data_IF_485855756538
#
_entry.id   IF_485855756538
#
_cell.length_a   1.000
_cell.length_b   1.000
_cell.length_c   1.000
_cell.angle_alpha   90.00
_cell.angle_beta   90.00
_cell.angle_gamma   90.00
#
_symmetry.space_group_name_H-M   'P 1'
#
loop_
_entity.id
_entity.type
_entity.pdbx_description
1 polymer ?
#
# COMPACT_ATOMS: atom_id res chain seq x y z
N UNK A 1 1.31 -14.33 18.34
CA UNK A 1 1.62 -13.85 17.26
C UNK A 1 1.68 -12.54 18.35
N UNK A 2 2.66 -11.99 18.21
CA UNK A 2 3.50 -10.52 18.86
C UNK A 2 3.18 -9.72 17.82
N UNK A 3 2.63 -8.26 18.39
CA UNK A 3 2.37 -7.17 17.74
C UNK A 3 2.89 -6.33 18.01
N UNK A 4 3.89 -5.23 17.44
CA UNK A 4 4.04 -3.82 17.86
C UNK A 4 3.28 -3.11 16.87
N UNK A 5 3.49 -1.82 17.65
CA UNK A 5 2.32 -0.43 16.34
C UNK A 5 3.00 -0.59 15.19
N UNK A 6 1.91 -0.63 14.57
CA UNK A 6 1.56 -0.26 12.79
C UNK A 6 2.42 0.86 12.40
N UNK A 7 3.59 0.96 11.46
CA UNK A 7 4.19 2.21 11.13
C UNK A 7 3.45 2.42 10.14
N UNK A 8 3.12 3.97 10.29
CA UNK A 8 2.85 4.70 9.51
C UNK A 8 3.30 5.36 8.44
N UNK A 9 3.34 5.54 7.28
CA UNK A 9 4.07 6.27 6.54
C UNK A 9 3.30 6.98 5.44
N UNK A 10 3.79 8.38 5.13
CA UNK A 10 2.27 9.48 4.52
C UNK A 10 3.14 10.20 3.50
N UNK A 11 2.25 10.18 2.57
CA UNK A 11 2.33 10.48 1.35
C UNK A 11 1.31 11.91 0.77
N UNK A 12 1.44 13.31 1.06
CA UNK A 12 0.60 14.19 0.72
C UNK A 12 1.12 15.24 -0.04
N UNK A 13 -0.09 16.24 -1.00
CA UNK A 13 0.48 17.08 -1.33
C UNK A 13 -0.79 18.03 -1.47
N UNK A 14 -0.59 19.14 -1.77
CA UNK A 14 -1.82 20.30 -1.46
C UNK A 14 -2.09 20.36 -3.33
N UNK A 15 -1.67 19.90 -4.16
CA UNK A 15 -1.75 20.39 -5.70
C UNK A 15 -3.29 18.97 -6.15
N UNK A 16 -3.31 19.72 -7.49
CA UNK A 16 -4.10 18.29 -7.61
C UNK A 16 -3.99 17.79 -8.58
N UNK A 17 -2.76 16.97 -8.72
CA UNK A 17 -1.92 16.51 -9.02
C UNK A 17 -0.42 16.39 -8.66
N UNK A 18 0.06 15.09 -7.96
CA UNK A 18 1.26 15.29 -7.68
C UNK A 18 2.03 13.02 -7.59
N UNK A 19 3.40 13.04 -7.99
CA UNK A 19 4.26 12.16 -7.92
C UNK A 19 5.12 12.20 -6.86
N UNK A 20 5.72 11.13 -6.46
CA UNK A 20 6.77 11.14 -5.16
C UNK A 20 6.91 9.90 -5.11
N UNK A 21 7.73 9.76 -3.79
CA UNK A 21 7.76 8.56 -3.15
C UNK A 21 7.43 8.04 -1.68
N UNK A 22 6.72 6.82 -1.28
CA UNK A 22 6.43 6.38 -0.12
C UNK A 22 7.77 5.74 0.64
N UNK A 23 8.14 5.64 1.56
CA UNK A 23 8.88 5.11 2.41
C UNK A 23 8.13 3.50 2.96
N UNK A 24 9.11 2.47 2.55
CA UNK A 24 8.58 0.74 3.27
C UNK A 24 9.18 0.64 3.36
N UNK A 25 9.14 -0.03 4.93
CA UNK A 25 9.97 -1.32 5.50
C UNK A 25 9.16 -2.26 6.05
N UNK A 26 10.30 -3.70 5.92
CA UNK A 26 9.13 -4.37 6.76
C UNK A 26 10.62 -5.27 7.81
N UNK A 27 10.50 -4.89 9.12
CA UNK A 27 11.93 -5.27 10.00
C UNK A 27 11.36 -7.14 10.00
N UNK A 28 10.20 -6.98 10.47
CA UNK A 28 9.71 -8.39 10.59
C UNK A 28 10.03 -9.62 10.02
N UNK A 29 9.82 -11.11 10.95
CA UNK A 29 9.93 -12.37 10.19
C UNK A 29 8.68 -12.61 9.33
N UNK A 30 7.91 -11.97 8.90
CA UNK A 30 6.51 -12.44 8.27
C UNK A 30 6.29 -11.15 7.16
N UNK A 31 6.00 -11.86 6.07
CA UNK A 31 5.50 -11.27 4.97
C UNK A 31 4.00 -10.16 5.48
N UNK A 32 4.66 -9.13 5.24
CA UNK A 32 4.03 -7.83 5.55
C UNK A 32 2.67 -7.62 5.04
N UNK A 33 1.41 -8.20 5.15
CA UNK A 33 0.36 -7.47 4.15
C UNK A 33 0.23 -6.06 4.68
N UNK A 34 0.42 -5.21 3.69
CA UNK A 34 0.47 -3.54 4.41
C UNK A 34 -1.08 -3.28 3.47
N UNK A 35 -1.50 -2.14 4.37
CA UNK A 35 -2.67 -1.56 4.10
C UNK A 35 -2.54 0.03 3.25
N UNK A 36 -3.21 0.33 2.43
CA UNK A 36 -3.37 1.74 1.82
C UNK A 36 -4.70 2.20 2.07
N UNK A 37 -4.46 3.36 2.86
CA UNK A 37 -5.29 4.42 3.27
C UNK A 37 -5.30 5.96 2.09
N UNK A 38 -6.64 6.09 1.88
CA UNK A 38 -6.58 6.88 0.39
C UNK A 38 -7.72 7.87 0.39
N UNK A 39 -7.45 9.46 0.47
CA UNK A 39 -8.23 10.32 0.44
C UNK A 39 -8.93 10.31 -1.19
N UNK A 40 -9.45 11.38 -1.61
CA UNK A 40 -10.33 11.43 -3.04
C UNK A 40 -9.20 11.58 -4.09
N UNK A 41 -9.25 10.64 -5.16
CA UNK A 41 -7.74 11.19 -5.85
C UNK A 41 -7.99 10.10 -6.81
N UNK A 42 -7.61 10.19 -7.98
CA UNK A 42 -7.18 9.17 -9.07
C UNK A 42 -5.77 8.29 -8.58
N UNK A 43 -5.58 7.51 -7.92
CA UNK A 43 -4.06 6.91 -7.45
C UNK A 43 -3.94 6.34 -8.43
N UNK A 44 -2.63 6.25 -8.37
CA UNK A 44 -1.69 5.19 -8.73
C UNK A 44 -0.77 4.43 -8.30
N UNK A 45 -0.81 3.32 -7.62
CA UNK A 45 0.21 2.65 -6.81
C UNK A 45 0.97 1.62 -6.66
N UNK A 46 2.06 1.11 -6.30
CA UNK A 46 3.02 0.39 -6.81
C UNK A 46 2.37 -0.60 -5.86
N UNK A 47 2.66 -2.36 -6.83
CA UNK A 47 2.44 -3.21 -6.42
C UNK A 47 3.44 -4.28 -7.15
N UNK A 48 4.51 -4.13 -6.48
CA UNK A 48 6.20 -4.83 -7.44
C UNK A 48 5.98 -6.15 -6.74
N UNK A 49 6.70 -7.08 -7.90
CA UNK A 49 7.43 -8.50 -7.44
C UNK A 49 8.57 -7.90 -6.67
N UNK A 50 9.21 -8.59 -5.81
CA UNK A 50 10.16 -8.60 -5.20
C UNK A 50 11.19 -9.90 -5.22
N UNK A 51 12.72 -9.12 -5.20
CA UNK A 51 13.67 -10.15 -5.69
C UNK A 51 14.98 -9.95 -4.51
N UNK A 52 15.80 -10.91 -4.40
CA UNK A 52 17.17 -10.69 -2.98
C UNK A 52 16.43 -11.56 -1.81
N UNK A 53 17.89 -11.82 -1.24
CA UNK A 53 17.52 -12.72 -0.09
C UNK A 53 17.40 -11.52 1.12
N UNK A 54 17.36 -12.31 2.40
CA UNK A 54 16.84 -11.81 3.68
C UNK A 54 17.92 -10.63 4.07
N UNK A 55 17.37 -9.16 3.99
CA UNK A 55 18.06 -7.57 4.27
C UNK A 55 18.07 -7.36 3.04
N UNK A 56 18.03 -8.08 1.63
CA UNK A 56 18.99 -7.42 0.49
C UNK A 56 17.42 -7.55 -0.78
N UNK A 57 16.05 -7.65 0.12
CA UNK A 57 14.92 -7.45 -0.88
C UNK A 57 15.06 -6.01 -1.62
N UNK A 58 14.54 -6.34 -2.67
CA UNK A 58 14.13 -5.17 -3.40
C UNK A 58 13.26 -5.20 -4.26
N UNK A 59 12.29 -4.50 -5.43
CA UNK A 59 11.33 -4.49 -6.26
C UNK A 59 12.14 -5.32 -7.58
N UNK A 60 11.47 -6.26 -8.18
CA UNK A 60 12.90 -7.03 -8.82
C UNK A 60 12.02 -8.44 -9.30
N UNK A 61 12.36 -9.11 -10.27
CA UNK A 61 11.37 -10.20 -11.20
C UNK A 61 10.19 -10.12 -12.08
N UNK A 62 9.49 -10.76 -11.97
CA UNK A 62 8.49 -10.70 -12.96
C UNK A 62 7.75 -8.91 -13.68
N UNK A 63 7.15 -8.77 -12.41
CA UNK A 63 6.74 -7.23 -12.16
C UNK A 63 7.32 -6.07 -10.86
N UNK A 64 8.27 -6.14 -11.60
CA UNK A 64 9.35 -5.23 -10.74
C UNK A 64 8.40 -3.33 -10.80
N UNK A 65 8.25 -3.03 -11.87
CA UNK A 65 7.67 -1.72 -12.05
C UNK A 65 6.01 -1.85 -12.21
N UNK A 66 5.12 -2.63 -11.75
CA UNK A 66 3.92 -3.19 -11.44
C UNK A 66 3.63 -1.99 -11.06
N UNK A 67 2.44 -0.68 -11.25
CA UNK A 67 1.53 0.32 -10.80
C UNK A 67 0.36 -0.54 -10.78
N UNK A 68 -0.56 -0.18 -10.38
CA UNK A 68 -2.04 -0.24 -10.25
C UNK A 68 -2.74 1.11 -9.85
N UNK A 69 -3.62 1.42 -11.42
CA UNK A 69 -4.51 2.59 -11.08
C UNK A 69 -5.85 2.20 -10.89
N UNK A 70 -6.10 2.91 -9.61
CA UNK A 70 -7.81 2.97 -9.10
C UNK A 70 -8.50 3.69 -9.99
N UNK A 71 -9.93 2.84 -9.58
CA UNK A 71 -11.14 4.08 -10.26
C UNK A 71 -10.84 5.39 -9.49
N UNK A 72 -11.57 7.11 -10.36
CA UNK A 72 -11.48 7.89 -9.63
C UNK A 72 -12.39 7.80 -8.46
N UNK A 73 -11.52 7.99 -7.57
CA UNK A 73 -12.38 8.04 -6.04
C UNK A 73 -12.54 9.73 -5.61
N UNK A 74 -14.02 9.75 -6.12
CA UNK A 74 -14.96 11.09 -6.16
C UNK A 74 -15.57 11.27 -4.35
N UNK A 75 -16.48 12.46 -4.54
CA UNK A 75 -17.68 12.21 -3.26
C UNK A 75 -18.48 11.39 -2.74
N UNK A 76 -18.08 10.44 -3.93
CA UNK A 76 -19.51 9.52 -3.64
C UNK A 76 -18.67 8.47 -2.76
N UNK A 77 -17.59 8.13 -3.24
CA UNK A 77 -16.29 7.26 -2.59
C UNK A 77 -16.17 7.58 -1.26
N UNK A 78 -15.73 8.88 -0.73
CA UNK A 78 -15.14 9.27 -0.09
C UNK A 78 -13.84 9.53 0.18
N UNK A 79 -13.61 8.33 -0.34
CA UNK A 79 -12.51 7.64 0.14
C UNK A 79 -12.14 6.05 -0.23
N UNK A 80 -10.67 5.84 -0.24
CA UNK A 80 -10.50 4.03 -0.48
C UNK A 80 -9.31 3.46 0.20
N UNK A 81 -9.78 2.41 0.85
CA UNK A 81 -9.03 1.15 1.61
C UNK A 81 -8.50 0.36 0.12
N UNK A 82 -7.60 -0.21 0.39
CA UNK A 82 -6.53 -0.77 0.04
C UNK A 82 -6.01 -1.98 0.73
N UNK A 83 -6.53 -3.07 0.92
CA UNK A 83 -5.67 -4.16 1.95
C UNK A 83 -5.28 -5.57 1.30
N UNK A 84 -4.02 -5.69 1.88
CA UNK A 84 -3.53 -7.36 1.10
C UNK A 84 -4.28 -8.50 2.56
N UNK A 85 -4.56 -7.99 2.89
CA UNK A 85 -5.36 -8.72 4.12
C UNK A 85 -6.39 -9.47 3.67
N UNK A 86 -6.95 -9.76 2.22
CA UNK A 86 -7.93 -10.07 2.00
C UNK A 86 -8.74 -11.61 3.06
N UNK A 87 -8.00 -12.10 4.04
CA UNK A 87 -9.27 -12.63 5.09
C UNK A 87 -9.69 -11.79 6.17
N UNK A 88 -9.41 -10.90 6.00
CA UNK A 88 -9.63 -10.21 7.18
C UNK A 88 -10.64 -8.61 6.44
N UNK A 89 -10.56 -8.09 5.34
CA UNK A 89 -10.97 -7.02 5.06
C UNK A 89 -11.17 -7.46 3.50
N UNK A 90 -11.96 -6.11 2.85
CA UNK A 90 -12.19 -6.48 1.31
C UNK A 90 -10.88 -5.78 0.56
N UNK A 91 -10.06 -6.11 -0.07
CA UNK A 91 -8.79 -5.87 -0.88
C UNK A 91 -8.86 -4.10 -1.54
N UNK A 92 -10.14 -3.69 -1.90
CA UNK A 92 -10.54 -2.52 -1.97
C UNK A 92 -11.79 -2.19 -1.62
N UNK A 93 -12.16 -1.31 -1.14
CA UNK A 93 -13.17 -0.91 -0.57
C UNK A 93 -13.09 0.86 -0.45
N UNK A 94 -14.62 1.28 -0.44
CA UNK A 94 -14.29 2.53 -0.15
C UNK A 94 -14.72 3.31 1.35
N UNK A 95 -14.99 4.61 1.46
CA UNK A 95 -15.56 4.90 2.75
C UNK A 95 -16.55 4.21 3.68
N UNK A 96 -17.61 4.02 2.82
CA UNK A 96 -19.16 3.22 3.07
C UNK A 96 -18.62 1.61 2.99
N UNK A 97 -17.36 1.02 2.90
CA UNK A 97 -17.47 -0.56 2.77
C UNK A 97 -17.87 -1.11 1.54
N UNK A 98 -18.03 -0.14 0.37
CA UNK A 98 -18.55 -1.04 -0.66
C UNK A 98 -17.53 -1.30 -1.45
N UNK A 99 -17.53 -2.73 -2.32
CA UNK A 99 -16.73 -2.96 -2.54
C UNK A 99 -16.00 -2.61 -4.19
N UNK A 100 -15.04 -1.76 -3.98
CA UNK A 100 -14.59 -1.36 -5.31
C UNK A 100 -13.79 -2.48 -6.50
N UNK A 101 -13.55 -3.38 -5.68
CA UNK A 101 -12.87 -4.95 -6.74
C UNK A 101 -13.20 -4.90 -8.05
N UNK A 102 -14.58 -5.37 -8.63
CA UNK A 102 -14.86 -5.20 -9.65
C UNK A 102 -14.81 -4.02 -10.59
N UNK A 103 -14.73 -2.87 -10.39
CA UNK A 103 -13.82 -1.86 -10.79
C UNK A 103 -12.77 -2.00 -11.87
N UNK A 104 -11.80 -2.62 -11.12
CA UNK A 104 -10.47 -2.91 -11.76
C UNK A 104 -10.17 -3.82 -12.90
N UNK A 105 -11.50 -4.36 -13.39
CA UNK A 105 -11.26 -5.39 -14.55
C UNK A 105 -10.58 -6.28 -14.45
N UNK A 106 -10.38 -7.04 -13.81
CA UNK A 106 -9.30 -7.86 -13.25
C UNK A 106 -8.16 -7.96 -12.85
N UNK A 107 -7.42 -6.46 -12.73
CA UNK A 107 -6.56 -5.93 -11.80
C UNK A 107 -6.60 -6.13 -10.30
N UNK A 108 -5.56 -7.00 -9.64
CA UNK A 108 -5.37 -7.27 -8.08
C UNK A 108 -4.62 -6.84 -7.74
N UNK A 109 -3.99 -6.24 -6.36
CA UNK A 109 -3.34 -5.94 -5.57
C UNK A 109 -2.55 -7.52 -5.38
N UNK A 110 -1.14 -7.85 -5.61
CA UNK A 110 -0.66 -9.57 -5.13
C UNK A 110 0.61 -9.21 -4.46
N UNK A 111 0.65 -8.65 -3.75
CA UNK A 111 2.55 -8.74 -3.78
C UNK A 111 2.50 -8.08 -2.93
N UNK A 112 2.87 -8.71 -1.34
CA UNK A 112 2.69 -8.69 -0.02
C UNK A 112 4.65 -7.81 -0.11
N UNK A 113 4.80 -7.67 1.04
CA UNK A 113 6.30 -7.04 1.37
C UNK A 113 6.81 -8.28 2.31
N UNK A 114 7.79 -8.60 1.44
CA UNK A 114 8.88 -10.01 2.02
C UNK A 114 9.08 -9.22 3.18
N UNK A 115 9.25 -10.83 4.19
CA UNK A 115 10.30 -10.15 5.67
C UNK A 115 11.57 -10.15 5.28
N UNK A 116 11.94 -9.11 6.14
CA UNK A 116 13.46 -8.89 6.43
C UNK A 116 13.72 -7.76 5.31
N UNK A 117 12.69 -6.74 4.56
CA UNK A 117 12.81 -6.04 3.36
C UNK A 117 13.42 -4.75 4.05
N UNK A 118 14.46 -4.47 3.77
CA UNK A 118 15.16 -3.26 4.17
C UNK A 118 14.44 -1.74 3.49
N UNK A 119 14.56 -1.19 4.33
CA UNK A 119 14.05 0.77 3.96
C UNK A 119 14.32 1.06 2.45
N UNK A 120 12.87 1.49 1.97
CA UNK A 120 12.93 1.48 0.72
C UNK A 120 12.05 2.74 0.18
N UNK A 121 12.19 3.23 -0.97
CA UNK A 121 11.31 3.92 -1.48
C UNK A 121 10.81 3.80 -2.42
N UNK A 122 8.75 3.52 -2.72
CA UNK A 122 7.98 3.36 -3.53
C UNK A 122 7.00 4.20 -3.85
N UNK A 123 7.67 4.37 -5.70
CA UNK A 123 6.58 5.54 -6.20
C UNK A 123 5.72 5.72 -6.01
N UNK A 124 4.41 6.84 -5.99
CA UNK A 124 3.35 6.78 -5.95
C UNK A 124 2.61 8.15 -6.39
N UNK A 125 1.49 8.34 -7.14
CA UNK A 125 0.93 9.51 -7.82
C UNK A 125 0.02 9.30 -7.44
N UNK A 126 -0.85 10.52 -7.78
CA UNK A 126 -2.35 10.98 -8.17
C UNK A 126 -2.61 12.13 -8.88
N UNK A 127 -3.71 11.78 -9.57
CA UNK A 127 -4.24 13.13 -10.44
C UNK A 127 -5.83 13.26 -9.79
N UNK A 128 -6.46 14.31 -10.39
CA UNK A 128 -8.12 14.60 -10.20
C UNK A 128 -8.22 14.66 -8.50
N UNK A 129 -7.11 15.56 -7.70
CA UNK A 129 -7.58 15.50 -6.26
C UNK A 129 -8.33 16.78 -6.25
N UNK A 130 -9.38 17.06 -5.26
CA UNK A 130 -10.05 18.25 -5.14
C UNK A 130 -9.15 19.79 -4.56
N UNK A 131 -9.67 20.31 -4.44
CA UNK A 131 -8.65 21.51 -3.98
C UNK A 131 -8.25 21.36 -2.63
N UNK A 132 -7.32 21.34 -1.82
CA UNK A 132 -6.70 20.68 -0.69
C UNK A 132 -5.81 20.00 -0.87
N UNK A 133 -5.64 19.38 -1.79
CA UNK A 133 -4.94 18.02 -2.35
C UNK A 133 -5.60 16.52 -2.14
N UNK A 134 -4.25 15.71 -1.93
CA UNK A 134 -4.98 14.37 -1.48
C UNK A 134 -3.55 13.89 -0.67
N UNK A 135 -3.49 13.13 0.19
CA UNK A 135 -3.26 12.11 1.27
C UNK A 135 -3.42 10.63 0.92
N UNK A 136 -2.40 10.17 0.81
CA UNK A 136 -2.26 8.88 1.53
C UNK A 136 -1.26 7.99 1.96
N UNK A 137 -1.72 7.36 3.19
CA UNK A 137 -1.17 6.51 3.99
C UNK A 137 -1.22 5.11 3.59
N UNK A 138 0.07 4.24 4.09
CA UNK A 138 0.97 3.57 3.89
C UNK A 138 0.86 2.68 5.42
N UNK A 139 0.02 1.59 5.68
CA UNK A 139 0.03 1.30 7.25
C UNK A 139 0.94 -0.26 6.70
N UNK A 140 1.90 -0.21 7.78
CA UNK A 140 3.09 -1.35 7.09
C UNK A 140 2.59 -1.77 8.83
N UNK A 141 2.20 -3.34 9.22
CA UNK A 141 1.57 -4.07 10.15
C UNK A 141 3.26 -4.79 10.67
N UNK A 142 3.83 -4.65 11.91
CA UNK A 142 5.19 -5.38 12.59
C UNK A 142 4.66 -5.98 13.06
N UNK A 143 4.62 -7.40 12.19
CA UNK A 143 3.83 -9.08 12.79
C UNK A 143 5.35 -10.09 13.25
N UNK A 144 5.42 -10.03 14.46
CA UNK A 144 6.54 -11.30 14.72
C UNK A 144 5.98 -12.56 14.86
N UNK A 145 6.76 -13.63 14.67
CA UNK A 145 6.07 -15.32 15.19
C UNK A 145 6.54 -15.33 16.51
N UNK A 146 7.63 -14.48 17.30
CA UNK A 146 7.61 -14.03 18.33
C UNK A 146 8.22 -13.41 18.56
N UNK A 147 8.30 -13.04 20.64
CA UNK A 147 7.80 -12.08 20.98
C UNK A 147 9.75 -11.46 21.26
N UNK A 148 10.56 -12.13 20.66
CA UNK A 148 12.08 -11.58 20.76
C UNK A 148 13.42 -12.47 20.10
N UNK A 149 14.30 -12.28 19.73
CA UNK A 149 15.33 -12.90 18.99
C UNK A 149 15.50 -12.73 17.70
N UNK A 150 14.57 -12.53 17.50
CA UNK A 150 14.25 -12.35 15.45
C UNK A 150 14.48 -11.23 15.05
N UNK A 151 14.74 -10.02 15.49
CA UNK A 151 15.40 -8.79 15.06
C UNK A 151 16.80 -9.02 14.12
#
# INVERSE_FOLDING_TARGET
MWYEDDVITTFQSGATASAGFIEVENRTDQPMRHKWILTRATWTLPDFSWKGGKYRRKPGGVNATRTITLPPITDVQGGAVVSLDSINDLMIRDAHYTNLLPLLGGKFFQYVIPPYTPKQYLPISYIDAPAGGAMAQLVQPQRWSRPWGLE
#
